data_IF_777790766233
#
_entry.id   IF_777790766233
#
_cell.length_a   1.000
_cell.length_b   1.000
_cell.length_c   1.000
_cell.angle_alpha   90.00
_cell.angle_beta   90.00
_cell.angle_gamma   90.00
#
_symmetry.space_group_name_H-M   'P 1'
#
loop_
_entity.id
_entity.type
_entity.pdbx_description
1 polymer ?
#
# COMPACT_ATOMS: atom_id res chain seq x y z
N UNK A 1 -26.14 49.82 7.61
CA UNK A 1 -26.09 49.22 8.66
C UNK A 1 -26.60 47.67 9.14
N UNK A 2 -26.46 46.80 9.08
CA UNK A 2 -26.50 45.34 8.83
C UNK A 2 -26.02 44.73 10.03
N UNK A 3 -26.12 44.66 10.62
CA UNK A 3 -25.53 43.41 12.32
C UNK A 3 -26.17 41.97 11.96
N UNK A 4 -25.53 41.18 12.03
CA UNK A 4 -25.34 39.87 11.62
C UNK A 4 -25.38 39.16 13.02
N UNK A 5 -26.32 38.32 12.83
CA UNK A 5 -26.50 37.94 14.39
C UNK A 5 -25.50 36.29 14.44
N UNK A 6 -25.35 36.61 15.93
CA UNK A 6 -24.12 35.66 17.00
C UNK A 6 -25.20 34.37 16.90
N UNK A 7 -24.57 33.44 16.30
CA UNK A 7 -25.03 32.25 16.82
C UNK A 7 -25.04 30.42 16.12
N UNK A 8 -23.87 30.48 14.88
CA UNK A 8 -23.68 29.25 14.73
C UNK A 8 -22.74 28.78 15.60
N UNK A 9 -23.54 27.99 16.43
CA UNK A 9 -22.64 26.60 16.62
C UNK A 9 -22.08 25.55 15.82
N UNK A 10 -20.76 25.45 15.71
CA UNK A 10 -20.09 24.39 14.51
C UNK A 10 -20.62 22.74 15.22
N UNK A 11 -21.13 22.21 14.36
CA UNK A 11 -21.60 21.32 14.64
C UNK A 11 -19.97 20.76 14.85
N UNK A 12 -20.09 19.91 16.12
CA UNK A 12 -18.87 19.38 17.13
C UNK A 12 -19.20 17.78 16.36
N UNK A 13 -19.02 17.64 15.63
CA UNK A 13 -18.84 15.62 14.71
C UNK A 13 -17.22 15.48 16.34
N UNK A 14 -18.31 14.79 17.38
CA UNK A 14 -17.30 13.65 17.88
C UNK A 14 -16.51 12.92 17.25
N UNK A 15 -15.60 12.49 16.95
CA UNK A 15 -14.78 11.37 16.37
C UNK A 15 -15.48 10.11 17.07
N UNK A 16 -16.40 9.82 15.78
CA UNK A 16 -17.51 8.16 16.02
C UNK A 16 -15.90 6.97 16.27
N UNK A 17 -15.96 6.35 17.14
CA UNK A 17 -14.75 5.79 17.39
C UNK A 17 -15.07 4.51 16.38
N UNK A 18 -14.50 5.02 15.17
CA UNK A 18 -14.09 3.87 13.94
C UNK A 18 -13.66 2.46 14.72
N UNK A 19 -14.68 1.61 13.76
CA UNK A 19 -14.62 0.09 14.24
C UNK A 19 -13.70 -0.47 13.19
N UNK A 20 -12.55 -0.97 14.01
CA UNK A 20 -11.37 -1.63 13.13
C UNK A 20 -11.71 -2.88 12.22
N UNK A 21 -13.12 -3.13 12.20
CA UNK A 21 -13.37 -4.11 11.13
C UNK A 21 -13.63 -3.60 9.83
N UNK A 22 -14.24 -2.70 9.96
CA UNK A 22 -14.29 -1.80 8.86
C UNK A 22 -13.55 -1.72 7.85
N UNK A 23 -12.56 -0.96 8.58
CA UNK A 23 -11.06 -0.61 8.32
C UNK A 23 -10.40 -1.86 7.03
N UNK A 24 -11.17 -3.53 7.49
CA UNK A 24 -10.28 -4.57 7.24
C UNK A 24 -11.02 -4.73 6.24
N UNK A 25 -12.21 -4.52 6.04
CA UNK A 25 -12.98 -4.65 4.98
C UNK A 25 -12.99 -3.51 3.34
N UNK A 26 -13.31 -2.88 4.46
CA UNK A 26 -12.70 -1.51 3.43
C UNK A 26 -11.54 -1.86 2.51
N UNK A 27 -10.23 -2.12 3.58
CA UNK A 27 -8.89 -2.16 2.47
C UNK A 27 -9.02 -3.48 2.29
N UNK A 28 -9.66 -4.25 2.33
CA UNK A 28 -9.64 -5.53 1.29
C UNK A 28 -10.56 -5.54 0.41
N UNK A 29 -11.45 -4.64 0.35
CA UNK A 29 -12.54 -3.90 -0.78
C UNK A 29 -11.84 -3.17 -1.74
N UNK A 30 -11.15 -2.31 -1.09
CA UNK A 30 -10.41 -1.38 -2.22
C UNK A 30 -9.05 -2.05 -2.72
N UNK A 31 -8.51 -2.91 -1.89
CA UNK A 31 -7.41 -3.58 -2.65
C UNK A 31 -7.80 -4.56 -3.68
N UNK A 32 -8.81 -5.61 -3.54
CA UNK A 32 -9.30 -6.35 -4.54
C UNK A 32 -10.60 -6.22 -5.51
N UNK A 33 -11.05 -4.29 -5.34
CA UNK A 33 -11.88 -3.82 -6.50
C UNK A 33 -10.69 -2.65 -7.29
N UNK A 34 -9.19 -2.63 -7.06
CA UNK A 34 -8.39 -2.04 -7.85
C UNK A 34 -7.58 -3.39 -8.77
N UNK A 35 -7.68 -4.91 -8.07
CA UNK A 35 -7.41 -5.90 -8.67
C UNK A 35 -8.44 -6.32 -9.58
N UNK A 36 -9.57 -6.62 -9.54
CA UNK A 36 -10.40 -6.62 -10.66
C UNK A 36 -11.13 -7.52 -11.08
N UNK A 37 -12.07 -8.05 -11.91
CA UNK A 37 -12.77 -9.16 -12.07
C UNK A 37 -11.75 -9.67 -13.21
N UNK A 38 -11.59 -11.46 -12.86
CA UNK A 38 -10.02 -11.71 -13.60
C UNK A 38 -10.80 -12.69 -14.84
N UNK A 39 -10.47 -12.47 -15.67
CA UNK A 39 -10.72 -13.58 -17.50
C UNK A 39 -9.80 -14.69 -16.43
N UNK A 40 -10.56 -15.65 -16.46
CA UNK A 40 -9.80 -17.28 -16.41
C UNK A 40 -8.58 -18.18 -16.63
N UNK A 41 -8.25 -17.39 -17.72
CA UNK A 41 -7.54 -18.60 -19.09
C UNK A 41 -6.52 -17.73 -19.55
N UNK A 42 -5.86 -17.01 -18.41
CA UNK A 42 -4.73 -15.95 -19.57
C UNK A 42 -3.45 -16.95 -18.94
N UNK A 43 -2.16 -16.77 -19.81
CA UNK A 43 -1.17 -17.54 -19.36
C UNK A 43 -0.11 -16.51 -19.79
N UNK A 44 0.85 -16.34 -18.82
CA UNK A 44 1.92 -15.75 -18.78
C UNK A 44 3.30 -16.24 -19.36
N UNK A 45 4.38 -15.56 -19.77
CA UNK A 45 5.50 -16.11 -19.86
C UNK A 45 6.37 -15.33 -18.77
N UNK A 46 7.20 -16.17 -18.67
CA UNK A 46 8.23 -16.12 -17.47
C UNK A 46 8.52 -14.34 -17.25
N UNK A 47 9.01 -13.98 -18.53
CA UNK A 47 8.91 -12.20 -18.61
C UNK A 47 8.06 -11.39 -18.20
N UNK A 48 6.95 -11.85 -18.72
CA UNK A 48 5.82 -10.83 -17.96
C UNK A 48 5.72 -11.47 -16.55
N UNK A 49 5.82 -12.67 -16.03
CA UNK A 49 5.89 -12.64 -14.78
C UNK A 49 6.56 -11.94 -13.84
N UNK A 50 7.77 -11.83 -14.70
CA UNK A 50 9.41 -11.18 -13.98
C UNK A 50 9.08 -9.81 -13.50
N UNK A 51 8.35 -8.92 -14.59
CA UNK A 51 8.27 -7.82 -15.20
C UNK A 51 7.21 -7.33 -13.69
N UNK A 52 5.98 -7.91 -13.81
CA UNK A 52 5.06 -8.02 -12.59
C UNK A 52 5.10 -8.02 -11.59
N UNK A 53 6.04 -9.13 -10.79
CA UNK A 53 6.61 -9.19 -9.68
C UNK A 53 7.85 -8.26 -9.60
N UNK A 54 8.47 -7.84 -10.28
CA UNK A 54 9.73 -6.75 -9.90
C UNK A 54 10.40 -7.60 -9.50
N UNK A 55 11.15 -8.80 -10.28
CA UNK A 55 12.72 -9.61 -10.14
C UNK A 55 12.85 -10.07 -11.09
N UNK A 56 14.07 -10.99 -11.30
CA UNK A 56 14.31 -11.51 -12.28
C UNK A 56 13.61 -12.11 -13.44
N UNK A 57 13.87 -12.72 -14.52
CA UNK A 57 13.39 -13.80 -15.13
C UNK A 57 14.11 -15.28 -14.59
N UNK A 58 15.16 -15.57 -13.97
CA UNK A 58 16.21 -16.18 -13.72
C UNK A 58 15.04 -16.67 -12.57
N UNK A 59 14.85 -15.87 -11.32
CA UNK A 59 14.49 -15.93 -10.38
C UNK A 59 12.92 -16.28 -10.81
N UNK A 60 12.08 -16.11 -11.52
CA UNK A 60 11.22 -16.92 -11.80
C UNK A 60 11.15 -18.40 -12.04
N UNK A 61 12.43 -18.40 -13.31
CA UNK A 61 12.29 -20.04 -13.51
C UNK A 61 12.43 -20.75 -12.46
N UNK A 62 13.28 -19.93 -11.53
CA UNK A 62 14.15 -20.69 -10.12
C UNK A 62 12.38 -21.17 -9.57
N UNK A 63 11.51 -19.95 -9.24
CA UNK A 63 10.42 -20.46 -8.58
C UNK A 63 9.58 -21.50 -9.45
N UNK A 64 9.53 -21.65 -10.35
CA UNK A 64 9.00 -22.74 -11.27
C UNK A 64 9.55 -24.16 -11.12
N UNK A 65 11.03 -24.20 -10.87
CA UNK A 65 11.78 -25.44 -10.65
C UNK A 65 11.62 -25.92 -8.93
N UNK A 66 11.24 -25.38 -8.37
CA UNK A 66 11.31 -25.73 -6.77
C UNK A 66 9.84 -26.01 -6.71
N UNK A 67 9.28 -25.76 -7.57
CA UNK A 67 7.77 -26.61 -7.44
C UNK A 67 6.99 -25.06 -6.72
N UNK A 68 7.34 -24.09 -6.56
CA UNK A 68 6.59 -22.68 -5.45
C UNK A 68 5.85 -21.60 -6.28
N UNK A 69 6.11 -21.86 -7.97
CA UNK A 69 5.46 -21.35 -8.74
C UNK A 69 4.99 -22.19 -9.91
N UNK A 70 3.49 -22.74 -10.08
CA UNK A 70 2.72 -23.52 -11.02
C UNK A 70 2.67 -22.76 -12.24
N UNK A 71 3.49 -24.04 -13.22
CA UNK A 71 3.55 -23.87 -14.66
C UNK A 71 2.75 -24.88 -15.33
N UNK A 72 2.23 -25.18 -16.90
CA UNK A 72 2.99 -25.43 -18.10
C UNK A 72 3.70 -25.67 -18.91
N UNK A 73 4.16 -26.60 -19.40
CA UNK A 73 4.64 -26.55 -20.23
C UNK A 73 4.42 -26.23 -21.44
N UNK A 74 4.89 -25.13 -22.93
CA UNK A 74 3.90 -25.39 -23.76
C UNK A 74 5.12 -25.64 -24.67
N UNK A 75 5.35 -26.39 -25.61
CA UNK A 75 6.84 -26.93 -26.15
C UNK A 75 7.78 -26.48 -25.13
N UNK A 76 8.99 -25.41 -25.85
CA UNK A 76 10.17 -25.57 -24.69
C UNK A 76 10.20 -24.13 -23.86
N UNK A 77 8.65 -23.77 -23.85
CA UNK A 77 8.36 -22.63 -22.92
C UNK A 77 7.65 -22.75 -21.79
N UNK A 78 7.83 -22.14 -20.48
CA UNK A 78 6.93 -22.45 -19.30
C UNK A 78 5.68 -21.33 -19.48
N UNK A 79 4.68 -21.62 -18.89
CA UNK A 79 3.54 -20.86 -19.29
C UNK A 79 2.96 -21.21 -17.77
N UNK A 80 2.81 -20.10 -17.28
CA UNK A 80 2.47 -19.32 -15.61
C UNK A 80 0.83 -19.70 -15.33
N UNK A 81 -0.30 -19.54 -15.16
CA UNK A 81 -1.55 -19.09 -15.10
C UNK A 81 -1.39 -17.64 -14.47
N UNK A 82 -2.27 -16.75 -14.97
CA UNK A 82 -1.97 -15.36 -14.32
C UNK A 82 -2.30 -15.47 -12.73
N UNK A 83 -3.51 -16.37 -12.83
CA UNK A 83 -3.85 -16.55 -11.02
C UNK A 83 -3.15 -17.08 -10.21
N UNK A 84 -1.80 -17.47 -10.72
CA UNK A 84 -0.88 -18.43 -9.76
C UNK A 84 0.40 -16.98 -9.81
N UNK A 85 0.13 -16.25 -10.33
CA UNK A 85 1.06 -14.99 -10.18
C UNK A 85 0.57 -14.22 -9.33
N UNK A 86 -0.58 -13.58 -9.65
CA UNK A 86 -1.70 -12.93 -8.67
C UNK A 86 -1.99 -13.77 -7.20
N UNK A 87 -2.46 -14.99 -6.94
CA UNK A 87 -2.06 -15.26 -5.49
C UNK A 87 -0.83 -15.51 -4.96
N UNK A 88 0.30 -15.59 -5.34
CA UNK A 88 1.89 -14.88 -5.22
C UNK A 88 1.85 -13.81 -4.48
N UNK A 89 1.24 -12.85 -5.37
CA UNK A 89 1.25 -11.62 -4.82
C UNK A 89 0.38 -11.36 -3.25
N UNK A 90 -0.43 -12.43 -3.07
CA UNK A 90 -1.11 -12.44 -1.69
C UNK A 90 -0.32 -12.95 -0.38
N UNK A 91 0.19 -14.31 -1.12
CA UNK A 91 0.86 -15.27 -0.44
C UNK A 91 2.47 -15.33 -0.03
N UNK A 92 3.17 -14.32 -0.01
CA UNK A 92 4.95 -13.96 -0.38
C UNK A 92 5.20 -14.72 1.28
N UNK A 93 5.80 -15.91 1.19
CA UNK A 93 6.71 -16.43 2.54
C UNK A 93 7.60 -16.13 2.39
N UNK A 94 8.32 -14.70 2.33
CA UNK A 94 9.56 -14.58 2.48
C UNK A 94 9.63 -13.31 3.31
N UNK A 95 10.54 -13.46 4.78
CA UNK A 95 10.20 -12.61 5.76
C UNK A 95 10.83 -11.19 5.97
N UNK A 96 11.67 -10.97 4.77
CA UNK A 96 11.93 -10.00 3.68
C UNK A 96 11.05 -9.26 3.37
N UNK A 97 9.69 -9.60 2.52
CA UNK A 97 8.56 -9.18 1.92
C UNK A 97 7.97 -9.16 2.92
N UNK A 98 7.53 -9.97 3.67
CA UNK A 98 6.92 -9.34 5.26
C UNK A 98 6.75 -8.04 5.92
N UNK A 99 7.84 -7.27 5.72
CA UNK A 99 8.06 -6.15 6.21
C UNK A 99 7.53 -5.01 5.19
N UNK A 100 7.66 -5.71 3.43
CA UNK A 100 7.22 -4.54 2.92
C UNK A 100 6.08 -4.29 2.59
N UNK A 101 5.64 -5.63 2.85
CA UNK A 101 3.72 -5.92 2.88
C UNK A 101 2.77 -5.72 4.28
N UNK A 102 3.56 -5.61 5.16
CA UNK A 102 2.94 -4.86 6.52
C UNK A 102 3.07 -3.13 6.13
N UNK A 103 4.09 -2.95 5.58
CA UNK A 103 4.38 -1.21 5.51
C UNK A 103 3.38 -0.93 4.51
N UNK A 104 3.12 -1.77 2.92
CA UNK A 104 1.83 -1.44 2.01
C UNK A 104 0.61 -1.52 3.28
N UNK A 105 0.21 -2.20 3.81
CA UNK A 105 -0.77 -2.42 4.37
C UNK A 105 -0.87 -1.14 5.45
N UNK A 106 -0.11 -0.26 6.06
CA UNK A 106 -0.13 0.50 7.15
C UNK A 106 -0.63 1.76 5.94
N UNK A 107 0.28 2.01 5.09
CA UNK A 107 -0.12 2.41 3.79
C UNK A 107 -1.17 3.00 3.42
N UNK A 108 -2.16 1.94 2.96
CA UNK A 108 -3.18 1.57 2.93
C UNK A 108 -4.26 2.17 3.62
N UNK A 109 -4.17 2.18 4.95
CA UNK A 109 -5.07 1.85 6.27
C UNK A 109 -4.95 3.64 6.44
N UNK A 110 -4.43 4.37 5.29
CA UNK A 110 -3.87 5.74 5.78
C UNK A 110 -5.29 6.53 4.78
N UNK A 111 -5.41 5.75 3.55
CA UNK A 111 -6.48 6.26 2.72
C UNK A 111 -7.60 6.64 2.86
N UNK A 112 -8.44 5.78 3.88
CA UNK A 112 -9.69 6.43 4.32
C UNK A 112 -9.44 7.77 5.02
N UNK A 113 -8.51 7.89 5.87
CA UNK A 113 -8.29 9.26 6.45
C UNK A 113 -7.81 10.38 5.08
N UNK A 114 -7.57 10.02 4.45
CA UNK A 114 -6.51 10.83 3.13
C UNK A 114 -7.76 11.06 2.24
N UNK A 115 -9.13 10.69 1.93
CA UNK A 115 -10.12 10.75 1.51
C UNK A 115 -11.35 11.13 2.48
N UNK A 116 -11.37 11.01 3.52
CA UNK A 116 -12.28 12.13 4.72
C UNK A 116 -11.90 13.43 4.40
N UNK A 117 -10.56 13.32 4.98
CA UNK A 117 -9.44 14.80 5.53
C UNK A 117 -8.47 15.35 4.95
N UNK A 118 -8.73 15.33 3.91
CA UNK A 118 -7.49 15.27 3.27
C UNK A 118 -6.13 16.72 3.00
N UNK A 119 -7.31 17.56 3.60
CA UNK A 119 -6.18 18.89 3.87
C UNK A 119 -5.57 18.42 5.41
N UNK A 120 -6.34 18.18 6.36
CA UNK A 120 -5.23 17.62 7.38
C UNK A 120 -4.57 16.95 7.63
N UNK A 121 -4.62 15.72 6.59
CA UNK A 121 -3.68 14.73 6.43
C UNK A 121 -2.52 15.33 5.50
N UNK A 122 -3.00 15.98 4.57
CA UNK A 122 -2.05 16.75 3.82
C UNK A 122 -0.91 17.67 4.36
N UNK A 123 -1.33 18.55 5.19
CA UNK A 123 -0.91 19.38 6.30
C UNK A 123 0.14 18.82 6.81
N UNK A 124 -0.28 17.48 7.83
CA UNK A 124 0.77 16.88 8.59
C UNK A 124 1.68 16.34 7.32
N UNK A 125 1.09 16.08 6.04
CA UNK A 125 2.80 15.57 5.40
C UNK A 125 3.81 16.56 5.42
N UNK A 126 2.86 17.57 5.25
CA UNK A 126 3.92 18.97 4.26
C UNK A 126 4.87 19.74 5.69
N UNK A 127 4.06 19.47 6.92
CA UNK A 127 4.97 19.93 8.02
C UNK A 127 6.05 18.44 8.15
N UNK A 128 5.97 17.57 7.84
CA UNK A 128 6.70 16.18 8.59
C UNK A 128 8.08 16.57 7.34
N UNK A 129 7.52 17.05 6.48
CA UNK A 129 8.35 17.35 4.92
C UNK A 129 9.77 18.36 5.63
N UNK A 130 9.05 19.30 6.14
CA UNK A 130 9.88 20.34 6.84
C UNK A 130 10.86 20.25 7.47
N UNK A 131 10.31 19.34 8.91
CA UNK A 131 11.41 18.68 9.88
C UNK A 131 12.30 17.67 8.91
N UNK A 132 11.84 16.95 8.33
CA UNK A 132 12.79 16.23 7.76
C UNK A 132 13.64 17.16 6.73
N UNK A 133 13.58 18.03 5.49
CA UNK A 133 14.42 18.69 5.64
C UNK A 133 15.72 19.45 6.41
N UNK A 134 15.16 20.47 7.92
CA UNK A 134 15.84 20.37 8.43
C UNK A 134 16.71 19.75 9.27
N UNK A 135 16.48 18.42 9.18
CA UNK A 135 17.20 17.03 9.48
C UNK A 135 17.90 16.76 8.72
N UNK A 136 18.10 17.19 7.66
CA UNK A 136 18.49 16.37 6.17
C UNK A 136 19.64 16.39 5.91
N UNK A 137 20.01 15.11 5.23
CA UNK A 137 21.84 14.49 4.10
C UNK A 137 21.15 14.58 2.73
N UNK A 138 21.91 14.78 1.76
CA UNK A 138 22.18 14.76 0.35
C UNK A 138 20.93 13.53 -0.39
N UNK A 139 21.50 12.36 0.11
CA UNK A 139 20.02 11.27 -0.17
C UNK A 139 19.00 10.92 0.12
N UNK A 140 18.93 12.13 1.66
CA UNK A 140 16.94 12.14 1.92
C UNK A 140 16.27 13.27 1.49
N UNK A 141 17.44 14.17 0.70
CA UNK A 141 16.83 15.23 0.05
C UNK A 141 16.29 14.83 -1.18
N UNK A 142 16.59 13.70 -2.04
CA UNK A 142 15.63 13.64 -3.07
C UNK A 142 14.53 12.76 -3.04
N UNK A 143 14.34 11.74 -1.74
CA UNK A 143 13.14 11.06 -1.66
C UNK A 143 11.87 12.76 -1.24
N UNK A 144 12.63 14.06 -0.24
CA UNK A 144 11.64 14.42 -0.11
C UNK A 144 10.96 15.78 -1.00
N UNK A 145 11.79 15.71 -2.10
CA UNK A 145 11.57 16.47 -3.37
C UNK A 145 10.37 15.47 -4.16
N UNK A 146 10.48 14.36 -4.00
CA UNK A 146 9.65 13.42 -4.65
C UNK A 146 8.40 13.16 -3.96
N UNK A 147 8.27 13.63 -2.81
CA UNK A 147 7.03 13.17 -1.70
C UNK A 147 6.96 14.49 -1.90
N UNK A 148 7.04 15.93 -1.92
CA UNK A 148 6.66 16.93 -2.51
C UNK A 148 6.04 17.36 -4.06
N UNK A 149 6.37 16.54 -4.81
CA UNK A 149 5.97 16.47 -6.12
C UNK A 149 4.91 15.29 -6.47
N UNK A 150 4.76 14.06 -5.29
CA UNK A 150 4.07 13.64 -5.39
C UNK A 150 2.24 14.28 -4.29
N UNK A 151 2.66 15.43 -2.98
CA UNK A 151 2.26 15.69 -2.42
C UNK A 151 1.40 17.00 -3.21
N UNK A 152 1.79 17.65 -4.62
CA UNK A 152 1.33 18.79 -4.96
C UNK A 152 0.41 18.26 -6.52
N UNK A 153 1.04 17.19 -7.14
CA UNK A 153 0.04 16.76 -8.19
C UNK A 153 -1.11 15.95 -7.04
N UNK A 154 -1.23 16.13 -6.30
CA UNK A 154 -3.11 15.57 -5.49
C UNK A 154 -2.92 14.10 -4.70
N UNK A 155 -4.28 14.39 -4.29
CA UNK A 155 -4.71 12.91 -3.40
C UNK A 155 -4.53 11.66 -4.36
N UNK A 156 -4.71 11.72 -5.52
CA UNK A 156 -4.96 10.65 -6.36
C UNK A 156 -3.51 10.13 -6.56
N UNK A 157 -2.50 10.70 -6.58
CA UNK A 157 -0.71 10.33 -6.78
C UNK A 157 -0.57 10.04 -5.37
N UNK A 158 -1.05 10.54 -4.33
CA UNK A 158 -0.68 9.87 -2.71
C UNK A 158 -1.14 8.50 -2.97
N UNK A 159 -2.64 8.45 -3.16
CA UNK A 159 -3.03 7.04 -3.15
C UNK A 159 -1.92 6.03 -4.02
N UNK A 160 -1.60 6.30 -4.73
CA UNK A 160 -0.99 5.51 -6.00
C UNK A 160 0.34 5.09 -5.40
N UNK A 161 1.11 6.50 -4.61
CA UNK A 161 2.19 6.13 -4.04
C UNK A 161 2.01 5.32 -2.78
N UNK A 162 0.82 5.37 -1.87
CA UNK A 162 0.78 4.54 -0.82
C UNK A 162 0.76 2.63 -1.43
N UNK A 163 -0.42 2.74 -2.84
CA UNK A 163 -0.44 1.32 -3.05
C UNK A 163 0.65 0.73 -3.90
N UNK A 164 1.76 1.28 -4.32
CA UNK A 164 3.00 1.15 -5.09
C UNK A 164 3.76 -0.08 -4.70
N UNK A 165 3.58 -2.05 -5.31
CA UNK A 165 4.17 -2.76 -4.47
C UNK A 165 5.87 -2.74 -4.82
N UNK A 166 6.01 -1.89 -5.81
CA UNK A 166 7.73 -1.93 -6.00
C UNK A 166 8.23 -1.74 -5.28
N UNK A 167 9.98 -2.06 -5.48
CA UNK A 167 11.39 -1.62 -4.31
C UNK A 167 11.07 0.00 -4.26
N UNK A 168 10.50 0.81 -4.92
CA UNK A 168 10.78 2.10 -4.71
C UNK A 168 9.71 2.74 -4.02
N UNK A 169 8.39 2.30 -4.53
CA UNK A 169 7.31 2.42 -3.41
C UNK A 169 7.58 1.86 -2.06
N UNK A 170 8.06 0.57 -1.40
CA UNK A 170 8.61 0.28 -0.50
C UNK A 170 9.91 1.34 0.47
N UNK A 171 10.77 1.71 -0.75
CA UNK A 171 12.06 2.81 0.02
C UNK A 171 10.65 4.24 0.10
N UNK A 172 10.19 4.99 -0.98
CA UNK A 172 9.24 5.70 -0.61
C UNK A 172 8.55 5.72 1.08
N UNK A 173 7.56 4.41 1.18
CA UNK A 173 6.67 4.30 2.60
C UNK A 173 8.27 4.41 3.63
N UNK A 174 9.24 3.45 3.08
CA UNK A 174 10.30 3.80 4.42
C UNK A 174 10.65 5.43 5.06
N UNK A 175 10.44 6.55 4.20
CA UNK A 175 10.80 7.74 4.25
C UNK A 175 9.57 8.52 4.22
N UNK A 176 8.13 7.67 4.58
CA UNK A 176 6.88 8.57 4.58
C UNK A 176 6.86 9.90 5.52
N UNK A 177 6.25 11.09 4.75
CA UNK A 177 5.92 12.13 5.74
C UNK A 177 4.31 11.78 6.67
N UNK A 178 4.15 11.14 6.30
CA UNK A 178 2.50 10.56 6.97
C UNK A 178 2.65 10.25 8.39
N UNK A 179 4.02 10.00 9.18
CA UNK A 179 4.06 10.13 10.46
C UNK A 179 2.96 10.71 11.06
N UNK A 180 2.63 9.93 12.44
CA UNK A 180 1.82 10.45 13.33
C UNK A 180 0.18 10.75 12.94
N UNK A 181 -0.30 10.55 11.62
CA UNK A 181 -1.48 10.88 11.01
C UNK A 181 -2.47 9.21 11.31
N UNK A 182 -2.07 8.28 11.87
CA UNK A 182 -2.12 7.01 12.44
C UNK A 182 -1.61 6.84 13.68
N UNK A 183 -2.68 7.07 14.88
CA UNK A 183 -2.20 6.53 16.29
C UNK A 183 -1.40 5.18 16.91
N UNK A 184 -0.37 5.68 17.64
CA UNK A 184 0.28 4.28 17.85
C UNK A 184 -0.70 3.18 18.12
N UNK A 185 -2.16 3.17 18.66
CA UNK A 185 -2.84 2.13 18.90
C UNK A 185 -3.19 1.95 17.85
N UNK A 186 -4.03 2.32 16.51
CA UNK A 186 -4.11 1.99 14.91
C UNK A 186 -2.97 1.38 14.18
N UNK A 187 -1.56 2.13 14.19
CA UNK A 187 -0.54 1.24 14.13
C UNK A 187 -0.42 -0.45 14.64
N UNK A 188 -0.95 -0.24 15.44
CA UNK A 188 -0.82 -1.38 16.51
C UNK A 188 -1.81 -2.54 16.25
N UNK A 189 -3.18 -2.15 16.21
CA UNK A 189 -3.89 -2.52 15.52
C UNK A 189 -3.85 -3.30 14.52
N UNK A 190 -3.93 -2.36 13.11
CA UNK A 190 -3.56 -2.92 12.00
C UNK A 190 -2.14 -3.76 11.72
N UNK A 191 -0.99 -3.82 12.48
CA UNK A 191 -0.10 -4.59 12.58
C UNK A 191 -0.77 -5.99 13.03
N UNK A 192 -1.73 -6.44 14.09
CA UNK A 192 -2.04 -7.25 14.49
C UNK A 192 -2.89 -7.88 13.59
N UNK A 193 -3.86 -7.38 13.09
CA UNK A 193 -4.55 -7.93 12.13
C UNK A 193 -3.83 -8.43 10.78
N UNK A 194 -3.07 -7.80 10.06
CA UNK A 194 -2.25 -8.02 9.46
C UNK A 194 -1.24 -9.79 9.66
N UNK A 195 -0.97 -9.79 10.82
CA UNK A 195 -0.30 -10.88 11.04
C UNK A 195 -0.97 -12.01 11.46
N UNK A 196 -2.28 -11.85 12.24
CA UNK A 196 -3.70 -13.23 12.05
C UNK A 196 -3.89 -13.45 10.48
N UNK A 197 -4.22 -12.35 9.40
CA UNK A 197 -4.91 -12.83 8.18
C UNK A 197 -3.39 -13.64 7.33
N UNK A 198 -2.41 -13.21 7.82
CA UNK A 198 -1.28 -13.74 7.15
C UNK A 198 -0.97 -15.23 7.75
N UNK A 199 -1.23 -15.60 8.91
CA UNK A 199 -1.19 -16.27 9.94
C UNK A 199 -1.96 -17.66 9.33
N UNK A 200 -3.09 -17.04 8.71
CA UNK A 200 -4.78 -17.60 8.55
C UNK A 200 -4.51 -18.47 7.16
N UNK A 201 -4.15 -17.13 6.14
CA UNK A 201 -3.72 -17.88 4.81
C UNK A 201 -2.91 -18.80 4.92
N UNK A 202 -1.42 -19.42 6.03
CA UNK A 202 -0.74 -20.55 5.96
C UNK A 202 -1.51 -21.71 6.57
N UNK A 203 -2.39 -21.48 6.99
CA UNK A 203 -2.94 -23.39 7.74
C UNK A 203 -4.09 -23.53 6.46
N UNK A 204 -4.19 -23.01 5.46
CA UNK A 204 -4.52 -23.72 4.37
C UNK A 204 -3.71 -24.05 2.76
#
# INVERSE_FOLDING_TARGET
MFVLPRGVRRPFIKAAAWDPSAIIDVVFFVVSFYLGPMPTDTFLRTGEVASRLGVSRQHVVDLCNQGKLPHIMVGAHRRIPEQAVMSKFVNTRDPRSDGKQQSLWLHAALIPKLVHTPDAVLGIARRNLDKQRERGSARSTAYIREWESILDAGVGRVIEAFLDPSDHGATLRSCTPFTGVLSQDEVRTIKKAYRELRDSAQVV
#
